data_IF_367247139242
#
_entry.id   IF_367247139242
#
_cell.length_a   1.000
_cell.length_b   1.000
_cell.length_c   1.000
_cell.angle_alpha   90.00
_cell.angle_beta   90.00
_cell.angle_gamma   90.00
#
_symmetry.space_group_name_H-M   'P 1'
#
loop_
_entity.id
_entity.type
_entity.pdbx_description
1 polymer ?
#
# COMPACT_ATOMS: atom_id res chain seq x y z
N UNK A 1 0.61 -3.79 20.53
CA UNK A 1 0.67 -3.05 19.37
C UNK A 1 2.04 -2.75 18.29
N UNK A 2 2.25 -3.03 17.01
CA UNK A 2 3.04 -2.65 16.44
C UNK A 2 2.76 -1.60 15.55
N UNK A 3 3.29 -0.55 15.21
CA UNK A 3 3.12 0.18 14.47
C UNK A 3 4.70 1.02 13.71
N UNK A 4 4.79 1.91 13.19
CA UNK A 4 6.13 2.29 12.20
C UNK A 4 5.90 3.54 11.69
N UNK A 5 7.32 4.36 11.65
CA UNK A 5 7.13 5.94 11.15
C UNK A 5 6.91 6.20 9.77
N UNK A 6 7.01 4.46 8.68
CA UNK A 6 7.21 3.97 7.56
C UNK A 6 6.05 4.67 6.70
N UNK A 7 4.77 4.81 7.07
CA UNK A 7 4.08 5.70 5.98
C UNK A 7 3.07 6.87 6.58
N UNK A 8 2.41 6.48 7.96
CA UNK A 8 2.04 7.86 7.88
C UNK A 8 2.83 9.29 7.82
N UNK A 9 4.13 8.93 8.84
CA UNK A 9 4.88 9.66 8.85
C UNK A 9 6.12 10.02 7.83
N UNK A 10 5.25 9.04 6.63
CA UNK A 10 6.69 9.25 5.31
C UNK A 10 8.23 8.76 4.95
N UNK A 11 8.45 7.97 6.20
CA UNK A 11 9.83 7.93 6.60
C UNK A 11 10.38 6.33 6.36
N UNK A 12 9.53 5.76 5.20
CA UNK A 12 10.09 4.56 4.84
C UNK A 12 11.42 3.76 4.89
N UNK A 13 12.30 4.88 3.87
CA UNK A 13 13.26 4.36 4.22
C UNK A 13 14.30 4.56 5.66
N UNK A 14 13.97 4.90 6.32
CA UNK A 14 14.74 6.02 8.01
C UNK A 14 14.74 3.86 8.71
N UNK A 15 13.60 2.88 8.74
CA UNK A 15 14.04 2.03 9.05
C UNK A 15 13.79 1.40 10.62
N UNK A 16 12.50 2.77 11.04
CA UNK A 16 11.75 3.03 12.23
C UNK A 16 10.74 2.77 12.69
N UNK A 17 10.59 1.95 13.67
CA UNK A 17 9.11 1.85 14.64
C UNK A 17 9.06 1.52 15.63
N UNK A 18 8.28 1.36 16.14
CA UNK A 18 7.66 0.93 17.80
C UNK A 18 6.76 -0.29 17.93
N UNK A 19 7.18 -0.84 19.39
CA UNK A 19 5.46 -1.62 19.89
C UNK A 19 5.55 -0.98 21.28
N UNK A 20 3.95 -1.45 21.38
CA UNK A 20 3.68 -1.79 22.60
C UNK A 20 3.09 -3.06 22.92
N UNK A 21 3.95 -3.30 24.45
CA UNK A 21 3.76 -4.71 24.71
C UNK A 21 3.10 -4.67 26.22
N UNK A 22 2.64 -5.96 27.05
CA UNK A 22 2.61 -5.77 28.38
C UNK A 22 4.21 -5.54 28.95
N UNK A 23 4.13 -4.95 30.29
CA UNK A 23 5.18 -4.77 31.68
C UNK A 23 5.79 -6.12 31.12
N UNK A 24 5.03 -7.47 31.51
CA UNK A 24 5.93 -8.62 31.87
C UNK A 24 6.59 -8.93 30.46
N UNK A 25 6.47 -8.56 29.45
CA UNK A 25 7.53 -9.01 28.03
C UNK A 25 8.51 -7.49 28.13
N UNK A 26 8.11 -6.36 28.12
CA UNK A 26 9.08 -5.60 28.53
C UNK A 26 10.41 -6.02 28.43
N UNK A 27 11.29 -7.10 29.77
CA UNK A 27 12.65 -7.15 30.05
C UNK A 27 12.92 -8.31 28.79
N UNK A 28 11.59 -9.28 28.46
CA UNK A 28 12.14 -10.29 27.46
C UNK A 28 12.21 -9.77 25.68
N UNK A 29 11.45 -8.81 25.51
CA UNK A 29 12.00 -8.04 23.80
C UNK A 29 13.47 -7.28 24.35
N UNK A 30 13.63 -6.65 25.29
CA UNK A 30 14.95 -5.94 25.45
C UNK A 30 15.93 -6.80 24.93
N UNK A 31 15.74 -8.05 25.77
CA UNK A 31 17.11 -8.79 25.77
C UNK A 31 16.97 -9.12 24.38
N UNK A 32 16.40 -9.57 23.75
CA UNK A 32 16.08 -10.02 22.53
C UNK A 32 16.66 -8.98 21.27
N UNK A 33 16.06 -7.62 21.85
CA UNK A 33 16.65 -6.66 21.20
C UNK A 33 18.59 -6.39 21.30
N UNK A 34 19.11 -6.16 22.53
CA UNK A 34 20.12 -6.85 22.98
C UNK A 34 21.27 -7.52 21.69
N UNK A 35 20.46 -8.91 21.90
CA UNK A 35 21.31 -9.55 21.49
C UNK A 35 21.16 -9.76 19.81
N UNK A 36 19.94 -9.32 19.34
CA UNK A 36 19.90 -9.51 17.32
C UNK A 36 20.24 -8.00 17.04
N UNK A 37 20.47 -7.52 17.93
CA UNK A 37 20.22 -5.91 16.71
C UNK A 37 21.28 -4.41 17.49
N UNK A 38 21.06 -4.93 18.79
CA UNK A 38 21.28 -3.54 19.95
C UNK A 38 20.35 -2.65 20.06
N UNK A 39 20.27 -1.62 19.00
CA UNK A 39 19.07 -0.64 18.87
C UNK A 39 18.56 -0.31 17.27
N UNK A 40 17.89 0.56 17.35
CA UNK A 40 17.62 1.55 15.75
C UNK A 40 18.77 2.14 15.76
N UNK A 41 18.77 2.62 14.61
CA UNK A 41 19.28 3.75 13.76
C UNK A 41 19.13 5.26 14.47
N UNK A 42 20.09 5.86 15.74
CA UNK A 42 20.41 6.58 16.39
C UNK A 42 20.12 8.08 15.99
N UNK A 43 19.92 7.87 14.49
CA UNK A 43 19.94 9.28 13.16
C UNK A 43 18.17 9.08 13.50
N UNK A 44 17.58 7.83 12.61
CA UNK A 44 16.33 7.98 12.72
C UNK A 44 15.64 7.99 14.34
N UNK A 45 15.96 7.49 15.35
CA UNK A 45 15.09 8.41 16.51
C UNK A 45 15.32 9.70 17.00
N UNK A 46 16.24 10.23 16.63
CA UNK A 46 16.24 11.80 16.66
C UNK A 46 15.29 12.24 15.47
N UNK A 47 15.20 11.67 14.39
CA UNK A 47 14.54 12.64 13.05
C UNK A 47 13.33 12.28 14.20
N UNK A 48 12.69 11.07 14.27
CA UNK A 48 11.43 10.71 15.05
C UNK A 48 10.88 11.67 15.59
N UNK A 49 11.65 12.39 16.57
CA UNK A 49 11.22 13.64 17.51
C UNK A 49 10.27 14.47 16.75
N UNK A 50 10.92 15.14 15.63
CA UNK A 50 10.34 16.10 14.72
C UNK A 50 9.01 15.45 14.47
N UNK A 51 8.29 14.27 14.28
CA UNK A 51 7.52 13.72 13.63
C UNK A 51 5.92 14.01 14.40
N UNK A 52 6.27 14.64 15.81
CA UNK A 52 5.52 14.94 16.69
C UNK A 52 5.21 16.10 17.23
N UNK A 53 5.90 17.17 16.22
CA UNK A 53 5.87 18.62 15.85
C UNK A 53 4.37 18.84 15.42
N UNK A 54 3.98 20.18 15.94
CA UNK A 54 2.10 20.43 15.36
C UNK A 54 2.24 21.05 13.72
N UNK A 55 3.52 21.04 13.27
CA UNK A 55 3.66 21.92 12.20
C UNK A 55 4.18 20.24 10.95
N UNK A 56 4.71 19.44 11.83
CA UNK A 56 4.53 18.15 11.14
C UNK A 56 3.38 17.39 11.25
N UNK A 57 2.47 17.43 11.78
CA UNK A 57 1.37 16.88 12.31
C UNK A 57 0.40 17.23 11.12
N UNK A 58 0.34 18.62 11.04
CA UNK A 58 -0.44 19.05 10.12
C UNK A 58 -0.25 18.69 8.88
N UNK A 59 0.86 18.35 8.15
CA UNK A 59 1.80 18.22 7.03
C UNK A 59 0.72 16.55 6.39
N UNK A 60 1.26 16.31 7.53
CA UNK A 60 0.48 14.65 6.92
C UNK A 60 -0.93 14.61 7.31
N UNK A 61 -1.61 15.36 8.20
CA UNK A 61 -2.91 15.25 7.89
C UNK A 61 -3.18 15.72 6.37
N UNK A 62 -2.60 16.75 5.92
CA UNK A 62 -2.73 16.72 4.70
C UNK A 62 -2.67 16.19 3.69
N UNK A 63 -1.81 15.49 3.85
CA UNK A 63 -1.28 14.48 2.93
C UNK A 63 -2.58 12.92 2.88
N UNK A 64 -2.80 12.96 4.46
CA UNK A 64 -4.15 11.80 4.36
C UNK A 64 -5.38 11.77 4.00
N UNK A 65 -5.35 13.44 3.77
CA UNK A 65 -6.60 14.00 3.10
C UNK A 65 -6.39 14.11 1.81
N UNK A 66 -5.35 14.31 0.75
CA UNK A 66 -4.85 13.82 -0.61
C UNK A 66 -4.66 12.55 -0.94
N UNK A 67 -4.34 11.73 0.22
CA UNK A 67 -4.69 9.90 -0.24
C UNK A 67 -5.94 9.73 -0.20
N UNK A 68 -6.73 9.93 0.43
CA UNK A 68 -8.33 9.87 0.51
C UNK A 68 -9.17 10.56 -0.68
N UNK A 69 -8.78 11.81 -1.41
CA UNK A 69 -8.81 12.04 -2.91
C UNK A 69 -8.79 11.46 -4.25
N UNK A 70 -7.15 10.86 -3.57
CA UNK A 70 -6.76 9.62 -4.74
C UNK A 70 -7.49 8.76 -4.98
N UNK A 71 -8.14 8.06 -3.41
CA UNK A 71 -8.77 6.85 -3.88
C UNK A 71 -10.40 7.23 -4.02
N UNK A 72 -10.97 8.31 -3.47
CA UNK A 72 -12.31 8.57 -4.22
C UNK A 72 -12.44 8.94 -5.45
N UNK A 73 -11.21 9.35 -6.18
CA UNK A 73 -11.06 9.23 -7.52
C UNK A 73 -10.88 7.88 -8.47
N UNK A 74 -9.55 7.13 -7.92
CA UNK A 74 -9.30 6.22 -8.84
C UNK A 74 -10.31 5.05 -8.52
N UNK A 75 -11.08 4.83 -7.66
CA UNK A 75 -11.68 3.60 -7.63
C UNK A 75 -12.56 3.08 -8.12
N UNK A 76 -13.87 4.44 -8.60
CA UNK A 76 -14.74 4.34 -9.66
C UNK A 76 -14.02 4.20 -10.94
N UNK A 77 -13.17 4.67 -11.21
CA UNK A 77 -12.23 4.07 -12.53
C UNK A 77 -12.05 2.85 -12.80
N UNK A 78 -11.29 2.30 -11.79
CA UNK A 78 -11.31 0.62 -11.72
C UNK A 78 -12.32 -0.23 -11.57
N UNK A 79 -13.75 0.20 -10.89
CA UNK A 79 -14.83 -0.22 -11.46
C UNK A 79 -15.37 -0.14 -12.95
N UNK A 80 -15.66 1.27 -13.19
CA UNK A 80 -15.60 1.42 -14.63
C UNK A 80 -14.99 0.77 -15.58
N UNK A 81 -13.80 0.36 -15.60
CA UNK A 81 -13.02 -0.77 -16.13
C UNK A 81 -13.54 -1.74 -15.73
N UNK A 82 -14.24 -2.74 -15.19
CA UNK A 82 -14.82 -4.13 -15.11
C UNK A 82 -13.71 -4.57 -14.11
N UNK A 83 -12.93 -3.87 -13.31
CA UNK A 83 -12.64 -4.18 -12.10
C UNK A 83 -12.83 -4.04 -10.72
N UNK A 84 -14.10 -4.49 -10.12
CA UNK A 84 -14.55 -4.40 -9.34
C UNK A 84 -13.57 -4.04 -7.92
N UNK A 85 -13.88 -3.36 -7.18
CA UNK A 85 -13.48 -2.88 -5.90
C UNK A 85 -13.97 -3.73 -4.55
N UNK A 86 -14.34 -5.06 -4.28
CA UNK A 86 -15.61 -5.53 -3.19
C UNK A 86 -16.10 -4.51 -2.24
N UNK A 87 -14.72 -4.16 -1.19
CA UNK A 87 -14.28 -3.22 -0.30
C UNK A 87 -13.65 -2.46 -0.28
N UNK A 88 -14.57 -0.99 -0.12
CA UNK A 88 -13.83 0.21 -0.52
C UNK A 88 -12.94 0.37 0.71
N UNK A 89 -11.65 0.85 0.32
CA UNK A 89 -10.93 0.70 1.69
C UNK A 89 -11.21 2.03 2.65
N UNK A 90 -11.50 1.77 4.24
CA UNK A 90 -11.17 2.54 4.51
C UNK A 90 -10.25 2.83 5.33
N UNK A 91 -9.05 2.71 4.97
CA UNK A 91 -7.47 3.10 5.67
C UNK A 91 -6.28 2.11 4.34
N UNK A 92 -5.25 2.72 4.71
CA UNK A 92 -4.07 2.78 3.77
C UNK A 92 -4.52 3.27 2.19
N UNK A 93 -3.84 2.47 1.16
CA UNK A 93 -3.43 3.85 0.09
C UNK A 93 -3.25 2.33 -1.39
N UNK A 94 -4.40 0.78 -0.82
CA UNK A 94 -4.62 0.01 -1.65
C UNK A 94 -5.70 -0.33 -2.16
N UNK A 95 -6.32 -0.29 -3.14
CA UNK A 95 -7.58 -1.22 -3.94
C UNK A 95 -7.33 -2.48 -4.24
N UNK A 96 -8.23 -3.10 -3.53
CA UNK A 96 -8.41 -4.88 -4.11
C UNK A 96 -9.26 -4.93 -5.13
N UNK A 97 -9.03 -5.32 -5.92
CA UNK A 97 -9.88 -5.35 -7.14
C UNK A 97 -9.53 -6.72 -7.73
N UNK A 98 -10.73 -7.10 -8.18
CA UNK A 98 -11.52 -8.73 -8.81
C UNK A 98 -11.22 -8.22 -10.39
N UNK A 99 -10.55 -9.25 -10.65
CA UNK A 99 -9.67 -9.25 -12.35
C UNK A 99 -10.81 -10.10 -12.74
N UNK A 100 -10.95 -10.97 -12.72
CA UNK A 100 -11.97 -12.23 -13.15
C UNK A 100 -12.14 -12.49 -14.09
N UNK A 101 -12.98 -11.51 -14.37
CA UNK A 101 -13.48 -10.64 -15.52
C UNK A 101 -12.25 -10.66 -16.78
N UNK A 102 -11.53 -9.77 -16.51
CA UNK A 102 -10.49 -9.23 -17.25
C UNK A 102 -9.82 -10.94 -17.59
N UNK A 103 -9.24 -11.85 -16.68
CA UNK A 103 -9.01 -12.99 -17.10
C UNK A 103 -9.73 -13.78 -17.87
N UNK A 104 -10.57 -13.73 -17.65
CA UNK A 104 -11.85 -14.66 -18.60
C UNK A 104 -11.70 -14.15 -20.20
N UNK A 105 -11.99 -12.57 -20.49
CA UNK A 105 -11.58 -12.41 -21.46
C UNK A 105 -10.34 -12.33 -22.08
N UNK A 106 -9.50 -11.55 -21.77
CA UNK A 106 -8.26 -12.51 -21.85
C UNK A 106 -8.20 -13.75 -22.37
N UNK A 107 -8.41 -14.92 -21.67
CA UNK A 107 -7.59 -16.13 -21.62
C UNK A 107 -7.04 -16.50 -21.02
N UNK A 108 -6.73 -15.27 -20.00
CA UNK A 108 -5.37 -15.50 -18.85
C UNK A 108 -6.01 -16.35 -17.85
N UNK A 109 -4.72 -17.03 -16.97
CA UNK A 109 -5.69 -17.95 -15.81
C UNK A 109 -5.37 -17.28 -14.31
N UNK A 110 -5.18 -16.02 -14.46
CA UNK A 110 -5.05 -15.43 -12.77
C UNK A 110 -4.83 -13.89 -12.90
N UNK A 111 -4.41 -13.38 -11.81
CA UNK A 111 -4.02 -12.09 -11.59
C UNK A 111 -2.38 -12.42 -11.89
N UNK A 112 -1.67 -13.18 -11.53
CA UNK A 112 -0.09 -13.06 -12.06
C UNK A 112 0.40 -12.81 -13.34
N UNK A 113 -0.92 -13.41 -14.52
CA UNK A 113 -0.25 -13.42 -15.82
C UNK A 113 -0.51 -12.06 -16.28
N UNK A 114 -1.91 -11.90 -15.75
CA UNK A 114 -2.51 -10.20 -15.70
C UNK A 114 -1.53 -9.29 -15.42
N UNK A 115 -0.98 -8.85 -14.54
CA UNK A 115 -0.54 -8.38 -13.84
C UNK A 115 1.29 -8.02 -14.87
N UNK A 116 1.56 -9.13 -15.63
CA UNK A 116 2.40 -9.04 -16.45
C UNK A 116 2.02 -8.60 -17.81
N UNK A 117 0.83 -8.93 -18.24
CA UNK A 117 0.31 -8.35 -19.10
C UNK A 117 0.24 -7.18 -19.59
N UNK A 118 -0.23 -6.49 -18.33
CA UNK A 118 -1.02 -5.12 -18.11
C UNK A 118 0.29 -4.49 -18.22
N UNK A 119 1.48 -5.01 -17.05
CA UNK A 119 2.53 -4.49 -17.52
C UNK A 119 3.47 -4.08 -18.78
N UNK A 120 3.21 -5.31 -19.50
CA UNK A 120 3.68 -5.28 -21.05
C UNK A 120 2.96 -4.09 -21.75
N UNK A 121 1.61 -4.03 -21.85
CA UNK A 121 0.82 -3.35 -22.28
C UNK A 121 0.66 -2.24 -22.64
N UNK A 122 0.50 -2.06 -21.13
CA UNK A 122 -0.16 -0.81 -20.41
C UNK A 122 0.50 -0.55 -19.83
N UNK A 123 1.99 -0.22 -19.86
CA UNK A 123 3.10 -0.48 -19.17
C UNK A 123 2.24 0.56 -17.51
N UNK A 124 2.01 -0.49 -16.87
CA UNK A 124 1.47 -0.12 -15.74
C UNK A 124 1.89 -1.11 -14.29
N UNK A 125 2.48 -1.08 -13.24
CA UNK A 125 3.21 -2.23 -12.16
C UNK A 125 1.79 -2.06 -11.81
N UNK A 126 1.18 -3.61 -11.44
CA UNK A 126 0.52 -3.70 -10.51
C UNK A 126 0.70 -4.95 -9.46
N UNK A 127 0.23 -5.23 -8.46
CA UNK A 127 1.20 -6.37 -7.56
C UNK A 127 -0.57 -7.60 -7.57
N UNK A 128 -0.25 -8.93 -7.99
CA UNK A 128 -0.84 -9.49 -8.27
C UNK A 128 -1.15 -10.46 -7.06
N UNK A 129 -2.37 -11.56 -6.89
CA UNK A 129 -3.13 -11.63 -5.26
C UNK A 129 -2.37 -12.78 -4.88
N UNK A 130 -1.76 -13.26 -5.46
CA UNK A 130 -0.71 -14.71 -4.74
C UNK A 130 0.09 -14.04 -3.38
N UNK A 131 0.18 -13.09 -4.10
CA UNK A 131 1.38 -12.65 -2.70
C UNK A 131 0.64 -12.32 -1.71
N UNK A 132 -0.83 -12.65 -1.17
CA UNK A 132 -1.56 -11.75 -0.18
C UNK A 132 -2.32 -13.29 0.80
N UNK A 133 -2.22 -14.19 0.15
CA UNK A 133 -2.87 -15.55 0.67
C UNK A 133 -2.94 -16.38 -0.49
N UNK A 134 -3.93 -17.60 0.10
CA UNK A 134 -3.88 -18.89 -0.66
C UNK A 134 -5.44 -18.57 -0.96
N UNK A 135 -5.99 -18.00 -0.24
CA UNK A 135 -8.04 -17.77 -0.17
C UNK A 135 -8.78 -17.18 -1.72
N UNK A 136 -8.35 -17.78 -2.28
CA UNK A 136 -9.00 -17.46 -3.79
C UNK A 136 -7.81 -15.80 -4.95
N UNK A 137 -7.37 -15.81 -3.48
CA UNK A 137 -6.40 -14.38 -4.16
C UNK A 137 -5.77 -13.88 -5.67
N UNK A 138 -5.81 -15.29 -6.37
CA UNK A 138 -4.88 -15.33 -7.91
C UNK A 138 -6.61 -14.76 -8.58
N UNK A 139 -7.64 -14.41 -8.16
CA UNK A 139 -8.62 -13.57 -8.87
C UNK A 139 -8.50 -12.09 -8.62
N UNK A 140 -7.46 -11.59 -7.76
CA UNK A 140 -7.69 -10.07 -7.32
C UNK A 140 -5.98 -9.57 -7.83
N UNK A 141 -6.24 -8.65 -8.19
CA UNK A 141 -4.78 -7.50 -8.36
C UNK A 141 -5.49 -5.98 -6.92
N UNK A 142 -3.82 -6.15 -6.58
CA UNK A 142 -4.33 -5.02 -5.54
C UNK A 142 -3.06 -3.75 -6.32
N UNK A 143 -3.87 -2.54 -6.47
CA UNK A 143 -3.69 -1.41 -7.12
C UNK A 143 -2.66 -0.42 -5.82
N UNK A 144 -2.15 0.26 -5.93
CA UNK A 144 -1.18 1.46 -4.80
C UNK A 144 -1.89 3.07 -5.30
N UNK A 145 -2.28 3.12 -4.75
CA UNK A 145 -2.99 4.93 -4.72
C UNK A 145 -2.20 5.68 -4.05
N UNK A 146 -0.88 5.56 -3.96
CA UNK A 146 0.27 6.04 -3.08
C UNK A 146 0.49 7.48 -4.26
N UNK A 147 0.43 6.91 -5.60
CA UNK A 147 1.06 7.84 -6.39
C UNK A 147 0.38 9.31 -6.57
N UNK A 148 0.76 10.13 -7.58
CA UNK A 148 0.48 11.52 -7.72
C UNK A 148 -1.15 11.11 -8.60
N UNK A 149 -2.09 12.05 -8.06
CA UNK A 149 -2.94 12.20 -8.73
C UNK A 149 -2.75 12.17 -10.75
N UNK A 150 -2.41 12.57 -11.17
CA UNK A 150 -1.67 12.55 -12.35
C UNK A 150 -0.97 11.55 -12.55
N UNK A 151 -0.36 10.50 -12.03
CA UNK A 151 -0.03 9.26 -12.40
C UNK A 151 -1.40 8.25 -12.04
N UNK A 152 -2.20 8.37 -11.34
CA UNK A 152 -3.27 7.88 -11.09
C UNK A 152 -4.49 8.24 -12.44
N UNK A 153 -3.85 9.09 -13.27
CA UNK A 153 -5.57 9.89 -14.38
C UNK A 153 -4.32 8.79 -15.18
N UNK A 154 -3.22 8.77 -15.45
CA UNK A 154 -2.53 7.94 -16.88
C UNK A 154 -2.43 6.76 -16.80
N UNK A 155 -2.28 6.26 -15.59
CA UNK A 155 -2.65 4.78 -15.34
C UNK A 155 -4.02 4.27 -15.33
N UNK A 156 -4.78 4.79 -15.40
CA UNK A 156 -6.09 4.51 -15.54
C UNK A 156 -6.77 4.59 -17.14
N UNK A 157 -6.04 5.88 -17.85
CA UNK A 157 -6.24 5.89 -19.29
C UNK A 157 -5.70 4.66 -20.03
N UNK A 158 -4.30 4.57 -19.85
CA UNK A 158 -3.44 3.25 -19.97
C UNK A 158 -4.42 2.18 -20.37
N UNK A 159 -4.95 1.58 -19.00
CA UNK A 159 -5.75 0.57 -18.26
C UNK A 159 -7.11 0.70 -19.64
N UNK A 160 -7.45 1.38 -19.61
CA UNK A 160 -8.83 1.89 -20.30
C UNK A 160 -8.57 1.52 -21.82
N UNK A 161 -7.55 1.59 -22.61
CA UNK A 161 -6.92 1.15 -23.69
C UNK A 161 -6.86 -0.48 -23.82
N UNK A 162 -6.01 -0.77 -22.91
CA UNK A 162 -6.19 -2.54 -22.67
C UNK A 162 -6.89 -2.99 -22.63
N UNK A 163 -8.57 -2.65 -22.06
CA UNK A 163 -9.55 -3.01 -21.55
C UNK A 163 -10.69 -2.89 -22.91
#
# INVERSE_FOLDING_TARGET
>A
SINSFSKYFNMTGWRLGWMVVPDALVPVIERLAQNLFICPSTVAQHAALACFEPESIAEYERRRAEFKARRDWFIPQLQALGLPVPVVPDGAFYAWADCSAWCRNCGIAGSWELAFDIMQQAHVAVTPGRDFGAAGTENFIRFSTASSMAQLQEAAARLRALA
#
